data_IF_218789654028
#
_entry.id   IF_218789654028
#
_cell.length_a   1.000
_cell.length_b   1.000
_cell.length_c   1.000
_cell.angle_alpha   90.00
_cell.angle_beta   90.00
_cell.angle_gamma   90.00
#
_symmetry.space_group_name_H-M   'P 1'
#
loop_
_entity.id
_entity.type
_entity.pdbx_description
1 polymer ?
#
# COMPACT_ATOMS: atom_id res chain seq x y z
N UNK A 1 -15.51 -10.19 -3.15
CA UNK A 1 -16.12 -9.17 -3.95
C UNK A 1 -17.05 -9.12 -3.98
N UNK A 2 -18.16 -10.25 -4.07
CA UNK A 2 -19.40 -9.94 -4.38
C UNK A 2 -20.47 -9.35 -3.40
N UNK A 3 -20.00 -8.97 -2.23
CA UNK A 3 -20.60 -8.28 -0.52
C UNK A 3 -19.65 -7.04 -0.44
N UNK A 4 -18.63 -6.48 -0.74
CA UNK A 4 -18.11 -5.73 -1.06
C UNK A 4 -19.41 -3.95 -0.76
N UNK A 5 -20.11 -4.13 -1.80
CA UNK A 5 -21.57 -3.56 -1.94
C UNK A 5 -21.95 -3.34 -1.29
N UNK A 6 -21.99 -3.78 -0.01
CA UNK A 6 -23.10 -3.54 1.11
C UNK A 6 -22.25 -3.07 2.00
N UNK A 7 -21.32 -2.34 1.97
CA UNK A 7 -20.24 -1.60 3.19
C UNK A 7 -20.16 -0.10 2.40
N UNK A 8 -20.81 0.34 1.41
CA UNK A 8 -20.62 1.68 0.87
C UNK A 8 -19.35 1.59 0.09
N UNK A 9 -18.61 0.59 -0.44
CA UNK A 9 -17.09 0.86 -0.92
C UNK A 9 -17.65 0.27 -2.62
N UNK A 10 -16.93 1.84 -2.95
CA UNK A 10 -16.84 1.79 -4.44
C UNK A 10 -15.84 0.85 -4.96
N UNK A 11 -15.71 -0.02 -5.95
CA UNK A 11 -15.10 -0.60 -6.71
C UNK A 11 -14.07 -0.50 -8.10
N UNK A 12 -13.26 -0.02 -8.13
CA UNK A 12 -12.24 0.78 -9.65
C UNK A 12 -11.38 -0.58 -9.89
N UNK A 13 -11.47 -0.27 -11.13
CA UNK A 13 -10.57 -1.31 -11.70
C UNK A 13 -9.76 -0.58 -13.02
N UNK A 14 -8.59 -1.27 -13.47
CA UNK A 14 -7.42 -0.61 -14.02
C UNK A 14 -8.13 -1.18 -15.72
N UNK A 15 -7.94 -0.49 -16.91
CA UNK A 15 -8.28 -1.03 -17.76
C UNK A 15 -7.39 -2.53 -18.65
N UNK A 16 -7.74 -3.24 -19.57
CA UNK A 16 -7.09 -3.99 -20.22
C UNK A 16 -6.09 -3.67 -20.68
N UNK A 17 -5.05 -4.03 -20.98
CA UNK A 17 -3.45 -3.64 -21.58
C UNK A 17 -3.11 -2.61 -20.83
N UNK A 18 -3.46 -2.24 -19.86
CA UNK A 18 -2.88 -0.40 -19.05
C UNK A 18 -2.01 -0.48 -18.26
N UNK A 19 -0.76 -1.13 -18.27
CA UNK A 19 -0.24 -1.23 -16.86
C UNK A 19 0.24 -0.05 -16.37
N UNK A 20 0.24 1.02 -17.25
CA UNK A 20 0.27 2.28 -16.56
C UNK A 20 -0.28 2.97 -15.68
N UNK A 21 -1.45 2.28 -15.30
CA UNK A 21 -2.71 3.02 -14.09
C UNK A 21 -2.45 2.41 -12.95
N UNK A 22 -1.28 1.07 -12.82
CA UNK A 22 -0.92 0.15 -11.76
C UNK A 22 0.66 0.52 -11.22
N UNK A 23 1.28 2.03 -11.86
CA UNK A 23 2.83 1.92 -11.22
C UNK A 23 3.32 1.84 -10.00
N UNK A 24 1.96 2.60 -9.22
CA UNK A 24 2.28 2.78 -7.70
C UNK A 24 2.03 1.49 -7.04
N UNK A 25 1.19 0.38 -7.94
CA UNK A 25 1.04 -0.88 -7.12
C UNK A 25 2.39 -1.57 -7.24
N UNK A 26 3.02 -1.79 -8.39
CA UNK A 26 4.39 -2.36 -9.22
C UNK A 26 5.25 -2.04 -8.38
N UNK A 27 5.48 -0.38 -7.98
CA UNK A 27 6.19 -0.28 -7.40
C UNK A 27 6.69 -0.53 -5.78
N UNK A 28 4.93 -0.35 -4.72
CA UNK A 28 4.85 -1.04 -3.76
C UNK A 28 5.42 -2.14 -3.52
N UNK A 29 4.61 -3.07 -4.53
CA UNK A 29 5.45 -4.41 -4.96
C UNK A 29 7.08 -4.90 -4.61
N UNK A 30 7.39 -4.33 -5.20
CA UNK A 30 9.22 -3.86 -4.98
C UNK A 30 9.64 -3.79 -3.75
N UNK A 31 8.91 -2.99 -2.98
CA UNK A 31 9.49 -2.80 -1.63
C UNK A 31 9.33 -3.77 -0.86
N UNK A 32 7.86 -4.74 -1.31
CA UNK A 32 7.52 -6.01 -0.27
C UNK A 32 8.86 -6.95 -0.91
N UNK A 33 8.88 -7.47 -2.55
CA UNK A 33 10.53 -8.07 -2.55
C UNK A 33 11.44 -7.67 -2.31
N UNK A 34 11.66 -6.72 -1.53
CA UNK A 34 13.41 -7.01 -1.34
C UNK A 34 13.39 -7.37 0.44
N UNK A 35 11.99 -7.72 1.42
CA UNK A 35 12.44 -9.08 2.07
C UNK A 35 11.74 -10.04 1.75
N UNK A 36 10.67 -10.43 0.75
CA UNK A 36 10.30 -11.73 0.76
C UNK A 36 10.84 -11.85 -0.91
N UNK A 37 11.72 -12.49 -1.23
CA UNK A 37 12.43 -12.62 -2.96
C UNK A 37 11.14 -13.38 -3.79
N UNK A 38 11.30 -13.38 -4.77
CA UNK A 38 10.42 -13.91 -6.22
C UNK A 38 10.30 -15.58 -5.76
N UNK A 39 9.53 -16.12 -5.87
CA UNK A 39 9.79 -17.58 -5.94
C UNK A 39 9.41 -18.06 -5.20
N UNK A 40 9.57 -17.37 -3.25
CA UNK A 40 9.33 -17.37 -2.10
C UNK A 40 7.55 -17.63 -2.04
N UNK A 41 7.23 -18.62 -0.99
CA UNK A 41 5.68 -18.53 -0.21
C UNK A 41 5.75 -17.58 0.92
N UNK A 42 5.06 -16.21 0.80
CA UNK A 42 4.21 -15.88 1.66
C UNK A 42 4.11 -15.95 2.59
N UNK A 43 3.43 -17.61 2.66
CA UNK A 43 2.96 -18.30 3.99
C UNK A 43 3.79 -18.73 4.62
N UNK A 44 5.19 -18.69 4.28
CA UNK A 44 6.22 -19.43 5.24
C UNK A 44 6.87 -18.32 5.90
N UNK A 45 6.60 -16.82 6.25
CA UNK A 45 6.73 -15.72 6.71
C UNK A 45 5.65 -15.68 8.22
N UNK A 46 6.23 -15.62 9.38
CA UNK A 46 4.94 -15.02 10.51
C UNK A 46 4.58 -13.93 10.31
N UNK A 47 2.98 -13.82 11.06
CA UNK A 47 2.68 -12.55 10.82
C UNK A 47 3.46 -11.46 11.98
N UNK A 48 4.27 -11.52 12.28
CA UNK A 48 5.37 -10.50 12.90
C UNK A 48 6.01 -10.49 12.07
N UNK A 49 6.63 -11.16 11.39
CA UNK A 49 7.54 -10.69 10.19
C UNK A 49 6.99 -10.05 8.84
N UNK A 50 5.69 -10.24 8.50
CA UNK A 50 4.97 -9.20 8.20
C UNK A 50 4.85 -8.02 8.01
N UNK A 51 4.61 -8.15 9.52
CA UNK A 51 3.97 -6.18 10.02
C UNK A 51 5.10 -5.88 10.14
N UNK A 52 6.49 -6.52 10.83
CA UNK A 52 7.50 -5.76 10.25
C UNK A 52 8.05 -5.08 8.77
N UNK A 53 7.80 -5.91 7.71
CA UNK A 53 8.05 -5.42 6.54
C UNK A 53 6.57 -4.25 6.56
N UNK A 54 5.56 -4.35 6.38
CA UNK A 54 4.69 -3.51 6.66
C UNK A 54 4.94 -1.75 7.17
N UNK A 55 5.31 -2.26 8.38
CA UNK A 55 5.93 -0.66 8.87
C UNK A 55 7.03 -0.30 8.44
N UNK A 56 8.18 -0.96 7.66
CA UNK A 56 9.10 -0.65 7.32
C UNK A 56 8.62 0.14 5.93
N UNK A 57 7.73 -0.63 5.05
CA UNK A 57 7.29 0.06 3.68
C UNK A 57 6.38 1.32 4.29
N UNK A 58 5.78 1.45 5.32
CA UNK A 58 4.88 2.88 5.67
C UNK A 58 6.10 3.75 5.93
N UNK A 59 7.15 3.50 6.46
CA UNK A 59 8.05 4.49 7.80
C UNK A 59 9.06 4.42 6.45
N UNK A 60 9.10 3.89 4.96
CA UNK A 60 9.95 4.32 4.30
C UNK A 60 10.15 5.74 3.62
N UNK A 61 11.06 6.65 3.50
CA UNK A 61 10.96 7.98 3.04
C UNK A 61 10.98 7.67 1.71
N UNK A 62 10.11 8.35 0.92
CA UNK A 62 10.29 8.25 -0.49
C UNK A 62 9.92 10.12 -1.33
N UNK A 63 11.14 9.36 -2.05
CA UNK A 63 11.15 10.96 -3.06
C UNK A 63 10.31 11.69 -3.52
N UNK A 64 9.08 10.84 -4.24
CA UNK A 64 7.83 11.29 -4.61
C UNK A 64 7.28 12.04 -3.95
N UNK A 65 7.49 11.56 -2.75
CA UNK A 65 6.93 12.44 -1.22
C UNK A 65 7.41 13.93 -0.87
N UNK A 66 8.65 14.26 -1.44
CA UNK A 66 9.05 15.35 -1.39
C UNK A 66 10.15 14.47 0.39
N UNK A 67 10.58 13.49 0.14
CA UNK A 67 11.04 12.22 1.48
C UNK A 67 10.21 12.02 2.53
N UNK A 68 9.05 12.69 2.57
CA UNK A 68 8.58 12.30 4.01
C UNK A 68 8.09 10.42 3.47
N UNK A 69 7.48 10.23 4.78
CA UNK A 69 7.26 8.52 5.14
C UNK A 69 5.50 8.84 4.41
N UNK A 70 4.66 7.83 3.92
CA UNK A 70 3.66 7.13 3.76
C UNK A 70 2.78 7.47 4.66
N UNK A 71 3.23 7.36 6.34
CA UNK A 71 2.73 7.15 7.59
C UNK A 71 2.55 8.90 7.98
N UNK A 72 3.35 9.39 7.71
CA UNK A 72 3.12 10.72 8.12
C UNK A 72 2.49 11.32 7.33
N UNK A 73 2.29 11.33 5.97
CA UNK A 73 1.46 11.96 4.90
C UNK A 73 0.09 11.40 5.62
N UNK A 74 -0.04 10.01 5.49
CA UNK A 74 -1.46 9.54 5.64
C UNK A 74 -2.19 10.07 7.30
N UNK A 75 -1.60 10.45 8.06
CA UNK A 75 -1.50 11.18 9.18
C UNK A 75 -1.87 12.29 8.97
N UNK A 76 -1.56 13.34 8.43
CA UNK A 76 -1.89 14.50 8.14
C UNK A 76 -3.23 14.46 7.57
N UNK A 77 -3.15 13.70 6.14
CA UNK A 77 -4.79 13.57 5.76
C UNK A 77 -5.35 13.27 6.12
N UNK A 78 -5.69 12.38 7.24
CA UNK A 78 -6.74 11.96 7.89
C UNK A 78 -7.10 12.93 8.74
N UNK A 79 -6.16 13.56 9.59
CA UNK A 79 -6.52 14.62 10.50
C UNK A 79 -6.85 16.33 9.95
N UNK A 80 -6.55 16.37 8.59
CA UNK A 80 -7.28 17.10 7.61
C UNK A 80 -9.06 16.89 7.55
N UNK A 81 -8.97 15.88 7.00
CA UNK A 81 -10.62 15.28 7.06
C UNK A 81 -10.77 15.23 8.44
N UNK A 82 -10.56 14.67 9.62
CA UNK A 82 -11.38 14.73 10.59
C UNK A 82 -11.50 16.61 11.42
N UNK A 83 -10.73 17.28 10.99
CA UNK A 83 -11.18 18.48 11.17
C UNK A 83 -11.86 18.85 10.28
N UNK A 84 -12.40 18.53 9.13
CA UNK A 84 -13.02 19.16 8.45
C UNK A 84 -14.87 18.89 8.17
N UNK A 85 -15.16 17.77 9.07
CA UNK A 85 -16.42 16.94 9.12
C UNK A 85 -16.80 18.08 10.50
#
# INVERSE_FOLDING_TARGET
FANLHNHDIDVYYAHPYSAWERGTNERHNGLIRRFIPKGEQISKYTEKQIQKIQNWCNNYPRKLLNYFTPNELFQKELQSIINSL
#
